data_IF_650404648548
#
_entry.id   IF_650404648548
#
_cell.length_a   1.000
_cell.length_b   1.000
_cell.length_c   1.000
_cell.angle_alpha   90.00
_cell.angle_beta   90.00
_cell.angle_gamma   90.00
#
_symmetry.space_group_name_H-M   'P 1'
#
loop_
_entity.id
_entity.type
_entity.pdbx_description
1 polymer ?
#
# COMPACT_ATOMS: atom_id res chain seq x y z
N UNK A 1 -7.51 19.29 35.46
CA UNK A 1 -7.22 19.16 33.95
C UNK A 1 -6.32 18.87 33.02
N UNK A 2 -6.82 17.66 33.28
CA UNK A 2 -5.66 16.73 32.72
C UNK A 2 -5.79 17.20 31.01
N UNK A 3 -4.92 17.63 30.35
CA UNK A 3 -4.31 17.29 29.13
C UNK A 3 -4.46 16.14 28.49
N UNK A 4 -5.51 15.77 27.41
CA UNK A 4 -6.09 14.65 26.39
C UNK A 4 -4.75 15.27 25.34
N UNK A 5 -3.93 14.50 25.44
CA UNK A 5 -2.98 14.48 24.49
C UNK A 5 -3.70 13.65 23.65
N UNK A 6 -4.31 14.11 22.18
CA UNK A 6 -5.01 13.37 21.22
C UNK A 6 -3.43 12.23 21.27
N UNK A 7 -4.22 11.24 21.17
CA UNK A 7 -3.48 9.84 20.55
C UNK A 7 -2.94 10.15 19.01
N UNK A 8 -1.52 10.98 19.04
CA UNK A 8 -1.29 10.98 17.36
C UNK A 8 -1.33 9.76 16.55
N UNK A 9 -2.00 9.75 15.94
CA UNK A 9 -2.62 8.60 14.75
C UNK A 9 -1.24 8.39 14.45
N UNK A 10 -1.25 7.19 14.49
CA UNK A 10 -0.21 6.40 14.07
C UNK A 10 -0.39 5.70 12.95
N UNK A 11 0.56 5.93 11.74
CA UNK A 11 0.29 5.55 10.62
C UNK A 11 0.27 3.56 10.55
N UNK A 12 -0.77 3.69 9.68
CA UNK A 12 -0.71 1.98 9.18
C UNK A 12 -0.58 1.66 7.48
N UNK A 13 0.03 0.44 8.04
CA UNK A 13 0.77 -0.06 6.97
C UNK A 13 0.31 -1.33 6.03
N UNK A 14 -0.02 -1.21 4.62
CA UNK A 14 -0.89 -2.24 4.23
C UNK A 14 0.25 -2.81 2.90
N UNK A 15 0.48 -4.50 3.26
CA UNK A 15 1.47 -4.64 2.36
C UNK A 15 0.29 -5.36 1.40
N UNK A 16 0.87 -5.16 0.05
CA UNK A 16 -0.18 -5.63 -1.09
C UNK A 16 1.20 -6.42 -1.68
N UNK A 17 0.39 -8.01 -2.30
CA UNK A 17 1.16 -8.77 -2.43
C UNK A 17 0.35 -9.62 -4.09
N UNK A 18 0.83 -8.91 -5.32
CA UNK A 18 0.41 -9.85 -6.38
C UNK A 18 1.03 -10.52 -7.11
N UNK A 19 0.25 -11.85 -7.82
CA UNK A 19 1.00 -12.62 -9.23
C UNK A 19 -0.24 -12.14 -10.30
N UNK A 20 0.57 -10.90 -10.86
CA UNK A 20 -0.29 -10.22 -11.88
C UNK A 20 0.15 -11.41 -13.14
N UNK A 21 -1.02 -11.50 -13.64
CA UNK A 21 -1.06 -12.57 -15.33
C UNK A 21 -0.84 -11.86 -16.41
N UNK A 22 -1.12 -10.00 -16.60
CA UNK A 22 -0.29 -9.19 -17.88
C UNK A 22 -0.50 -8.08 -16.98
N UNK A 23 1.04 -7.52 -16.72
CA UNK A 23 1.52 -6.51 -16.61
C UNK A 23 0.66 -5.35 -17.23
N UNK A 24 0.44 -5.07 -18.34
CA UNK A 24 0.31 -4.34 -19.18
C UNK A 24 -1.52 -3.70 -18.52
N UNK A 25 -2.67 -4.74 -18.90
CA UNK A 25 -3.50 -4.73 -18.32
C UNK A 25 -3.79 -4.55 -16.66
N UNK A 26 -3.06 -4.40 -15.91
CA UNK A 26 -2.86 -4.69 -14.38
C UNK A 26 -2.61 -2.79 -14.54
N UNK A 27 -1.63 -2.27 -15.31
CA UNK A 27 -0.98 -0.81 -15.06
C UNK A 27 -2.28 -0.12 -16.11
N UNK A 28 -2.56 -0.49 -17.19
CA UNK A 28 -3.88 0.10 -18.26
C UNK A 28 -4.87 0.33 -16.86
N UNK A 29 -5.46 -0.92 -16.57
CA UNK A 29 -7.32 -0.92 -16.46
C UNK A 29 -7.31 -1.05 -14.96
N UNK A 30 -6.21 -1.12 -14.05
CA UNK A 30 -6.05 -0.71 -12.74
C UNK A 30 -5.28 0.40 -11.89
N UNK A 31 -4.28 0.50 -12.37
CA UNK A 31 -3.74 1.83 -11.31
C UNK A 31 -3.93 3.02 -12.04
N UNK A 32 -4.64 3.12 -13.15
CA UNK A 32 -5.02 4.59 -13.22
C UNK A 32 -6.02 4.75 -12.86
N UNK A 33 -7.05 3.90 -12.15
CA UNK A 33 -8.26 4.29 -11.24
C UNK A 33 -7.62 4.01 -9.37
N UNK A 34 -7.05 3.23 -9.16
CA UNK A 34 -6.73 2.85 -7.95
C UNK A 34 -5.47 4.57 -7.36
N UNK A 35 -4.87 4.96 -8.16
CA UNK A 35 -4.08 6.25 -7.36
C UNK A 35 -4.47 7.03 -7.38
N UNK A 36 -5.60 7.44 -8.01
CA UNK A 36 -6.67 8.95 -7.83
C UNK A 36 -6.99 8.56 -6.29
N UNK A 37 -8.01 7.17 -6.25
CA UNK A 37 -8.14 6.68 -5.02
C UNK A 37 -7.05 7.00 -4.02
N UNK A 38 -6.25 6.72 -3.87
CA UNK A 38 -4.97 6.16 -3.13
C UNK A 38 -4.83 7.41 -2.31
N UNK A 39 -4.32 8.52 -3.66
CA UNK A 39 -4.58 10.10 -2.80
C UNK A 39 -5.62 11.07 -2.51
N UNK A 40 -6.91 10.42 -2.87
CA UNK A 40 -7.38 11.13 -2.10
C UNK A 40 -8.00 10.96 -0.95
N UNK A 41 -7.45 9.65 -0.13
CA UNK A 41 -7.12 9.20 1.49
C UNK A 41 -6.14 9.85 1.83
N UNK A 42 -5.00 10.84 1.23
CA UNK A 42 -3.41 10.36 1.39
C UNK A 42 -2.88 9.38 2.42
N UNK A 43 -2.98 8.35 1.17
CA UNK A 43 -2.45 6.84 1.33
C UNK A 43 -1.45 7.29 0.15
N UNK A 44 0.07 6.87 0.38
CA UNK A 44 1.21 6.54 -0.14
C UNK A 44 2.02 5.33 -0.39
N UNK A 45 1.96 5.35 -1.95
CA UNK A 45 2.68 4.20 -1.82
C UNK A 45 3.91 4.32 -1.51
N UNK A 46 4.49 3.86 -0.49
CA UNK A 46 6.18 4.48 -0.10
C UNK A 46 7.42 3.06 -0.83
N UNK A 47 7.11 1.94 -1.04
CA UNK A 47 7.97 0.99 -1.89
C UNK A 47 6.56 0.32 -2.69
N UNK A 48 7.01 0.09 -3.76
CA UNK A 48 6.68 -1.03 -4.79
C UNK A 48 8.01 -1.78 -5.69
N UNK A 49 7.89 -2.86 -6.14
CA UNK A 49 8.55 -3.50 -6.98
C UNK A 49 7.76 -4.68 -7.71
N UNK A 50 8.13 -4.39 -9.40
CA UNK A 50 8.13 -5.61 -10.42
C UNK A 50 8.77 -6.90 -10.06
N UNK A 51 10.07 -6.86 -9.16
CA UNK A 51 10.97 -8.12 -8.82
C UNK A 51 11.28 -8.41 -8.12
N UNK A 52 10.22 -8.62 -6.49
CA UNK A 52 10.37 -9.22 -5.08
C UNK A 52 11.30 -10.26 -5.27
N UNK A 53 12.56 -9.91 -4.60
CA UNK A 53 13.90 -10.44 -4.33
C UNK A 53 13.55 -11.03 -3.00
N UNK A 54 13.37 -12.25 -2.84
CA UNK A 54 12.72 -13.10 -1.56
C UNK A 54 13.89 -13.80 -1.00
N UNK A 55 14.04 -12.94 -0.11
CA UNK A 55 15.55 -13.38 1.45
C UNK A 55 15.20 -14.90 2.03
N UNK A 56 14.43 -15.27 2.51
CA UNK A 56 13.56 -16.50 3.22
C UNK A 56 12.50 -16.82 2.67
N UNK A 57 12.29 -18.28 2.74
CA UNK A 57 10.76 -18.47 2.83
C UNK A 57 10.06 -18.95 1.35
N UNK A 58 8.94 -18.95 0.88
CA UNK A 58 8.58 -18.79 -0.44
C UNK A 58 7.84 -17.90 -0.51
N UNK A 59 8.15 -16.52 -1.68
CA UNK A 59 7.24 -15.58 -2.14
C UNK A 59 6.58 -15.81 -3.73
N UNK A 60 5.31 -16.08 -3.93
CA UNK A 60 4.79 -16.43 -5.12
C UNK A 60 4.47 -15.17 -5.96
N UNK A 61 4.17 -14.14 -5.52
CA UNK A 61 3.81 -13.14 -5.83
C UNK A 61 5.19 -12.43 -6.93
N UNK A 62 4.95 -11.72 -8.13
CA UNK A 62 5.53 -11.07 -9.45
C UNK A 62 5.21 -9.42 -9.08
N UNK A 63 4.70 -9.52 -7.98
CA UNK A 63 4.78 -7.91 -7.66
C UNK A 63 3.95 -7.37 -6.32
N UNK A 64 4.86 -6.53 -5.48
CA UNK A 64 4.64 -6.31 -4.31
C UNK A 64 4.50 -4.66 -4.07
N UNK A 65 3.75 -4.35 -3.19
CA UNK A 65 4.12 -2.75 -2.93
C UNK A 65 3.45 -2.73 -1.24
N UNK A 66 3.99 -1.23 -0.80
CA UNK A 66 4.28 -0.99 0.61
C UNK A 66 3.14 0.45 0.74
N UNK A 67 1.73 0.51 1.31
CA UNK A 67 0.42 1.62 1.52
C UNK A 67 1.25 2.18 2.61
N UNK A 68 1.19 3.58 3.06
CA UNK A 68 1.00 4.03 4.50
C UNK A 68 -0.21 4.54 3.70
N UNK A 69 -0.72 4.60 5.23
CA UNK A 69 -2.53 4.61 5.72
C UNK A 69 -1.82 5.80 6.67
N UNK A 70 -2.46 7.24 6.44
CA UNK A 70 -2.67 8.00 8.26
C UNK A 70 -3.21 7.60 9.10
N UNK A 71 -3.52 6.47 9.04
CA UNK A 71 -4.25 5.96 10.54
C UNK A 71 -4.98 4.23 10.18
N UNK A 72 -5.30 3.83 10.87
CA UNK A 72 -5.80 2.31 11.14
C UNK A 72 -7.22 2.21 10.39
N UNK A 73 -8.07 3.66 11.80
CA UNK A 73 -9.16 3.94 11.22
C UNK A 73 -9.82 4.72 10.22
N UNK A 74 -10.57 5.03 9.17
CA UNK A 74 -10.68 5.49 8.32
C UNK A 74 -11.62 6.88 9.33
N UNK A 75 -11.29 8.06 9.73
CA UNK A 75 -12.27 8.86 9.72
C UNK A 75 -13.33 9.66 9.27
#
# INVERSE_FOLDING_TARGET
MELLMSEETKPAYGMVQLNMKNPSDFMERYVQYVMPILSAWNIEMIAGSMTPNTKEGSFEGNWAAVLRFPSMEID
#
